data_IF_581800200672
#
_entry.id   IF_581800200672
#
_cell.length_a   1.000
_cell.length_b   1.000
_cell.length_c   1.000
_cell.angle_alpha   90.00
_cell.angle_beta   90.00
_cell.angle_gamma   90.00
#
_symmetry.space_group_name_H-M   'P 1'
#
loop_
_entity.id
_entity.type
_entity.pdbx_description
1 polymer ?
#
# COMPACT_ATOMS: atom_id res chain seq x y z
N UNK A 1 -4.76 4.79 -52.27
CA UNK A 1 -4.15 4.99 -51.89
C UNK A 1 -4.59 4.24 -50.20
N UNK A 2 -3.79 3.54 -49.74
CA UNK A 2 -3.78 2.58 -48.91
C UNK A 2 -3.68 2.76 -47.46
N UNK A 3 -4.64 2.97 -46.29
CA UNK A 3 -5.31 3.37 -45.43
C UNK A 3 -4.15 2.68 -44.06
N UNK A 4 -3.25 1.69 -44.92
CA UNK A 4 -2.23 0.61 -43.66
C UNK A 4 -1.33 1.30 -43.35
N UNK A 5 -0.86 2.65 -43.37
CA UNK A 5 0.24 3.18 -43.35
C UNK A 5 0.43 3.87 -41.71
N UNK A 6 -0.94 4.03 -41.20
CA UNK A 6 -0.88 4.88 -39.73
C UNK A 6 -1.14 4.08 -38.49
N UNK A 7 -1.09 2.65 -38.09
CA UNK A 7 -0.97 1.92 -36.96
C UNK A 7 0.04 1.12 -36.26
N UNK A 8 1.60 1.95 -37.07
CA UNK A 8 2.99 1.38 -36.23
C UNK A 8 3.34 2.27 -34.96
N UNK A 9 2.74 3.40 -34.74
CA UNK A 9 3.25 4.30 -33.60
C UNK A 9 2.20 3.70 -32.25
N UNK A 10 1.51 3.01 -31.63
CA UNK A 10 1.97 2.82 -30.53
C UNK A 10 3.04 2.65 -29.77
N UNK A 11 3.75 3.07 -28.59
CA UNK A 11 4.75 3.20 -28.33
C UNK A 11 4.40 1.33 -27.60
N UNK A 12 5.62 0.75 -27.91
CA UNK A 12 5.60 -0.89 -27.48
C UNK A 12 6.30 -0.41 -25.74
N UNK A 13 5.51 -0.03 -25.13
CA UNK A 13 5.52 -0.49 -23.56
C UNK A 13 5.97 -1.64 -23.20
N UNK A 14 6.81 -2.23 -23.14
CA UNK A 14 7.59 -3.57 -22.89
C UNK A 14 6.55 -4.07 -21.55
N UNK A 15 5.68 -4.41 -21.72
CA UNK A 15 4.66 -5.82 -20.84
C UNK A 15 5.74 -6.68 -20.83
N UNK A 16 6.54 -6.18 -19.36
CA UNK A 16 7.35 -7.23 -19.12
C UNK A 16 6.49 -7.82 -18.21
N UNK A 17 6.84 -9.13 -18.64
CA UNK A 17 5.61 -10.28 -17.63
C UNK A 17 6.11 -10.59 -16.60
N UNK A 18 5.22 -10.54 -15.62
CA UNK A 18 5.50 -10.32 -13.90
C UNK A 18 6.15 -11.87 -13.54
N UNK A 19 7.65 -12.04 -12.87
CA UNK A 19 8.25 -12.78 -12.44
C UNK A 19 7.35 -13.50 -11.46
N UNK A 20 7.71 -14.74 -11.40
CA UNK A 20 7.02 -15.71 -10.45
C UNK A 20 7.21 -15.04 -8.84
N UNK A 21 8.48 -14.70 -8.48
CA UNK A 21 8.23 -14.09 -7.38
C UNK A 21 7.51 -12.32 -7.09
N UNK A 22 7.09 -11.78 -8.30
CA UNK A 22 6.22 -10.58 -8.21
C UNK A 22 4.55 -11.22 -8.01
N UNK A 23 4.25 -12.43 -8.73
CA UNK A 23 3.13 -13.09 -8.64
C UNK A 23 2.85 -13.48 -7.27
N UNK A 24 4.12 -14.16 -6.75
CA UNK A 24 3.81 -14.67 -5.30
C UNK A 24 3.35 -13.48 -4.48
N UNK A 25 4.46 -12.97 -4.32
CA UNK A 25 4.08 -11.38 -3.24
C UNK A 25 2.50 -10.83 -3.44
N UNK A 26 2.14 -10.39 -4.81
CA UNK A 26 1.22 -9.77 -4.83
C UNK A 26 -0.35 -10.93 -4.71
N UNK A 27 -0.13 -12.64 -4.27
CA UNK A 27 -1.39 -13.20 -4.44
C UNK A 27 -0.86 -12.96 -2.78
N UNK A 28 0.06 -13.10 -1.63
CA UNK A 28 0.24 -12.49 -0.17
C UNK A 28 -0.79 -11.09 -0.08
N UNK A 29 -0.36 -10.46 -0.77
CA UNK A 29 -0.41 -8.42 -0.39
C UNK A 29 -2.07 -8.94 -0.52
N UNK A 30 -2.66 -9.40 -1.86
CA UNK A 30 -4.30 -9.59 -2.12
C UNK A 30 -5.23 -10.53 -0.91
N UNK A 31 -4.41 -11.53 -0.75
CA UNK A 31 -4.90 -12.47 0.67
C UNK A 31 -5.07 -11.58 2.14
N UNK A 32 -3.61 -10.89 2.53
CA UNK A 32 -3.43 -9.90 3.98
C UNK A 32 -4.23 -9.25 3.74
N UNK A 33 -4.63 -8.31 2.82
CA UNK A 33 -5.52 -7.22 2.27
C UNK A 33 -7.04 -7.28 2.46
N UNK A 34 -7.43 -8.32 2.44
CA UNK A 34 -8.79 -9.14 2.18
C UNK A 34 -9.10 -9.15 3.81
N UNK A 35 -8.38 -10.18 4.41
CA UNK A 35 -8.01 -10.32 6.28
C UNK A 35 -8.03 -8.75 6.77
N UNK A 36 -7.25 -8.27 6.79
CA UNK A 36 -7.16 -6.77 7.49
C UNK A 36 -8.01 -5.84 6.97
N UNK A 37 -8.73 -5.64 5.74
CA UNK A 37 -9.87 -4.98 5.79
C UNK A 37 -10.89 -5.31 6.69
N UNK A 38 -11.44 -6.81 6.85
CA UNK A 38 -12.57 -7.21 8.02
C UNK A 38 -11.77 -6.92 9.18
N UNK A 39 -10.64 -7.22 9.42
CA UNK A 39 -10.47 -6.45 10.88
C UNK A 39 -10.47 -5.20 11.46
N UNK A 40 -10.09 -4.34 10.28
CA UNK A 40 -9.88 -2.68 10.64
C UNK A 40 -11.69 -2.18 10.63
N UNK A 41 -13.10 -3.18 10.32
CA UNK A 41 -13.68 -2.96 10.18
C UNK A 41 -14.51 -2.97 11.65
N UNK A 42 -13.88 -3.95 12.45
CA UNK A 42 -14.15 -4.01 13.65
C UNK A 42 -13.10 -3.14 14.92
N UNK A 43 -12.08 -2.94 14.06
CA UNK A 43 -11.48 -2.04 15.79
C UNK A 43 -11.76 -0.65 16.04
N UNK A 44 -11.68 -0.51 16.87
CA UNK A 44 -11.98 0.74 17.89
C UNK A 44 -11.45 1.80 17.32
N UNK A 45 -10.42 1.90 16.84
CA UNK A 45 -9.28 3.16 16.02
C UNK A 45 -8.61 1.86 14.75
N UNK A 46 -8.56 2.67 14.17
CA UNK A 46 -7.74 2.19 12.94
C UNK A 46 -6.34 3.58 12.66
N UNK A 47 -5.27 3.07 12.73
CA UNK A 47 -3.83 4.45 12.49
C UNK A 47 -3.40 3.68 11.58
N UNK A 48 -2.93 4.80 10.55
CA UNK A 48 -3.04 4.14 9.05
C UNK A 48 -1.16 5.47 8.84
N UNK A 49 -0.17 4.62 8.78
CA UNK A 49 0.87 5.57 8.37
C UNK A 49 0.78 5.50 6.92
N UNK A 50 1.45 6.62 5.97
CA UNK A 50 1.86 7.07 5.38
C UNK A 50 3.01 6.56 4.48
N UNK A 51 2.95 4.76 4.09
CA UNK A 51 3.88 4.44 3.14
C UNK A 51 3.75 3.37 2.32
N UNK A 52 2.40 3.79 1.41
CA UNK A 52 2.35 3.28 0.77
C UNK A 52 3.21 2.89 -0.28
N UNK A 53 4.13 3.77 -0.82
CA UNK A 53 5.07 3.83 -1.53
C UNK A 53 6.29 3.26 -1.08
N UNK A 54 6.37 2.60 -0.24
CA UNK A 54 7.58 1.81 0.14
C UNK A 54 7.24 0.14 -0.01
N UNK A 55 8.13 -0.43 -0.51
CA UNK A 55 7.86 -1.46 -1.33
C UNK A 55 8.38 -2.86 -0.29
N UNK A 56 8.29 -3.69 -0.35
CA UNK A 56 8.34 -4.79 0.39
C UNK A 56 10.11 -5.25 0.67
N UNK A 57 11.08 -4.70 -0.36
CA UNK A 57 12.47 -4.78 0.12
C UNK A 57 13.12 -3.32 0.70
N UNK A 58 12.26 -2.66 0.49
CA UNK A 58 12.84 -1.47 0.46
C UNK A 58 12.83 -0.97 2.22
N UNK A 59 14.33 -2.21 2.20
CA UNK A 59 14.83 -1.48 3.74
C UNK A 59 15.46 -0.33 4.04
N UNK A 60 15.73 0.44 2.98
CA UNK A 60 16.64 1.88 3.21
C UNK A 60 15.86 2.81 3.96
N UNK A 61 14.45 2.56 3.30
CA UNK A 61 13.05 3.36 4.43
C UNK A 61 12.83 3.38 5.96
N UNK A 62 13.76 2.70 6.29
CA UNK A 62 13.55 1.88 7.69
C UNK A 62 12.97 3.27 8.95
N UNK A 63 13.71 4.07 8.41
CA UNK A 63 13.75 5.66 9.50
C UNK A 63 12.41 6.10 9.40
N UNK A 64 12.49 6.60 7.95
CA UNK A 64 10.64 6.97 7.44
C UNK A 64 9.72 6.03 7.72
N UNK A 65 9.97 4.79 7.19
CA UNK A 65 8.16 3.87 8.20
C UNK A 65 8.64 4.16 9.73
N UNK A 66 9.57 4.24 10.33
CA UNK A 66 9.31 4.62 12.21
C UNK A 66 8.90 5.93 12.05
N UNK A 67 9.17 7.09 11.54
CA UNK A 67 8.63 8.04 11.61
C UNK A 67 7.11 8.45 11.28
N UNK A 68 6.91 7.75 10.19
CA UNK A 68 5.46 8.00 9.65
C UNK A 68 4.44 7.30 10.57
N UNK A 69 5.13 6.19 11.20
CA UNK A 69 4.18 5.55 12.74
C UNK A 69 3.96 6.10 13.40
N UNK A 70 4.87 7.54 13.81
CA UNK A 70 4.78 8.14 15.14
C UNK A 70 3.83 8.86 15.23
N UNK A 71 4.29 9.79 13.50
CA UNK A 71 3.08 10.80 13.76
C UNK A 71 1.79 10.27 13.30
N UNK A 72 1.35 9.44 12.92
CA UNK A 72 0.36 8.50 12.30
C UNK A 72 -0.48 8.26 14.34
N UNK A 73 0.78 7.38 15.06
CA UNK A 73 0.31 7.55 16.47
C UNK A 73 -0.05 8.59 17.38
N UNK A 74 0.55 10.15 16.66
CA UNK A 74 0.39 10.71 17.65
C UNK A 74 -0.78 11.41 17.36
N UNK A 75 -1.09 11.77 16.11
CA UNK A 75 -2.47 12.32 15.46
C UNK A 75 -3.80 11.65 16.13
N UNK A 76 -3.77 10.12 16.18
CA UNK A 76 -4.70 9.18 16.99
C UNK A 76 -4.58 9.28 18.51
N UNK A 77 -4.04 9.95 18.82
CA UNK A 77 -3.62 10.33 20.59
C UNK A 77 -5.12 10.68 21.07
N UNK A 78 -5.82 11.29 20.57
CA UNK A 78 -6.75 11.91 21.56
C UNK A 78 -8.07 11.18 21.39
N UNK A 79 -8.18 10.29 20.02
CA UNK A 79 -9.13 9.34 20.41
C UNK A 79 -8.74 7.58 20.86
N UNK A 80 -7.67 8.04 20.97
CA UNK A 80 -7.54 6.99 21.82
C UNK A 80 -7.53 7.14 23.43
N UNK A 81 -7.10 8.17 23.67
CA UNK A 81 -7.81 8.72 25.01
C UNK A 81 -9.27 8.53 25.29
N UNK A 82 -9.81 9.20 24.21
CA UNK A 82 -11.06 8.70 23.85
C UNK A 82 -12.04 7.49 24.52
N UNK A 83 -11.23 6.60 23.97
CA UNK A 83 -11.87 5.25 23.77
C UNK A 83 -11.43 4.27 25.38
N UNK A 84 -10.24 5.04 25.66
CA UNK A 84 -9.98 4.58 26.96
C UNK A 84 -11.02 4.99 28.27
N UNK A 85 -11.61 6.23 27.89
CA UNK A 85 -12.38 6.76 28.86
C UNK A 85 -11.27 7.99 30.09
N UNK A 86 -10.47 8.17 29.66
CA UNK A 86 -9.48 8.95 29.83
C UNK A 86 -9.41 10.73 29.62
N UNK A 87 -10.79 10.72 29.11
CA UNK A 87 -10.76 12.33 28.97
C UNK A 87 -12.55 12.07 28.58
#
# INVERSE_FOLDING_TARGET
PDVAGRAHRVDKESYKEPNIINIIMQSIYIGTYSLVRSSMEEADIVIEPNVAHVGYGDFHHAQECILQGELAAQASILEIKRKLGNL
#
